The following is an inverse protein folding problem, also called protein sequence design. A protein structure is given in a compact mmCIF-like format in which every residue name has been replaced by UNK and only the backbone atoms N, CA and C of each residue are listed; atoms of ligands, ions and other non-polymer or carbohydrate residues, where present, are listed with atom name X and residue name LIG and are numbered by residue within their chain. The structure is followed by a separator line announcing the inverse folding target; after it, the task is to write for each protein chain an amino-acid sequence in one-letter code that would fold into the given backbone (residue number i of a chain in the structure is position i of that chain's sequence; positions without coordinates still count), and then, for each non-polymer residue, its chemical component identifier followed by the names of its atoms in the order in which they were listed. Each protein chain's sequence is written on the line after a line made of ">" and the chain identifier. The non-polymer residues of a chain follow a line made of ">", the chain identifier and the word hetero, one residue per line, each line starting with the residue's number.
data_IF_306000928747
#
_entry.id   IF_306000928747
#
_cell.length_a   1.000
_cell.length_b   1.000
_cell.length_c   1.000
_cell.angle_alpha   90.00
_cell.angle_beta   90.00
_cell.angle_gamma   90.00
#
_symmetry.space_group_name_H-M   'P 1'
#
loop_
_entity.id
_entity.type
_entity.pdbx_description
1 polymer ?
#
# COMPACT_ATOMS: atom_id res chain seq x y z
N UNK A 1 3.00 -0.92 0.50
CA UNK A 1 3.95 -2.02 0.08
C UNK A 1 3.58 -2.88 -1.65
N UNK A 2 4.15 -3.38 -1.95
CA UNK A 2 4.57 -4.24 -3.47
C UNK A 2 3.83 -5.73 -3.34
N UNK A 3 2.94 -5.44 -4.52
CA UNK A 3 2.33 -7.30 -4.21
C UNK A 3 3.44 -8.47 -4.04
N UNK A 4 4.47 -8.42 -4.51
CA UNK A 4 5.46 -9.47 -4.73
C UNK A 4 5.90 -9.48 -3.16
N UNK A 5 5.59 -8.19 -2.12
CA UNK A 5 6.28 -8.10 -0.83
C UNK A 5 5.11 -9.03 0.35
N UNK A 6 3.80 -8.64 -0.65
CA UNK A 6 2.47 -9.19 0.26
C UNK A 6 2.00 -10.60 0.48
N UNK A 7 2.83 -11.22 -1.08
CA UNK A 7 3.23 -12.50 -0.97
C UNK A 7 4.10 -13.23 -0.44
N UNK A 8 5.34 -12.50 -0.31
CA UNK A 8 6.14 -13.12 0.17
C UNK A 8 5.66 -13.40 2.10
N UNK A 9 5.37 -12.75 2.48
CA UNK A 9 4.64 -12.34 3.59
C UNK A 9 4.66 -14.04 4.52
N UNK A 10 5.24 -14.09 5.87
CA UNK A 10 5.10 -15.63 6.41
C UNK A 10 4.22 -14.87 7.63
N UNK A 11 3.39 -16.02 8.25
CA UNK A 11 2.87 -15.13 9.81
C UNK A 11 3.20 -14.70 10.40
N UNK A 12 4.87 -14.90 10.80
CA UNK A 12 5.82 -14.34 11.70
C UNK A 12 6.24 -13.00 11.28
N UNK A 13 5.55 -12.75 10.09
CA UNK A 13 5.52 -11.12 9.87
C UNK A 13 4.96 -10.28 10.78
N UNK A 14 3.66 -10.76 11.07
CA UNK A 14 2.73 -9.69 11.42
C UNK A 14 2.59 -9.90 13.15
N UNK A 15 3.29 -8.46 13.69
CA UNK A 15 3.14 -8.52 14.79
C UNK A 15 2.21 -8.01 15.10
N UNK A 16 1.06 -8.52 16.07
CA UNK A 16 -0.57 -8.20 16.38
C UNK A 16 -0.36 -7.62 17.64
N UNK A 17 0.66 -7.79 18.46
CA UNK A 17 0.69 -6.71 19.58
C UNK A 17 0.57 -5.36 19.67
N UNK A 18 1.75 -4.96 18.78
CA UNK A 18 2.28 -3.46 18.07
C UNK A 18 2.06 -3.09 16.76
N UNK A 19 0.53 -3.71 16.65
CA UNK A 19 0.15 -3.10 15.34
C UNK A 19 1.29 -3.26 13.81
N UNK A 20 1.90 -3.92 14.00
CA UNK A 20 3.62 -3.93 13.24
C UNK A 20 3.39 -4.96 11.79
N UNK A 21 4.10 -4.42 10.50
CA UNK A 21 4.15 -5.48 9.95
C UNK A 21 5.78 -5.75 9.45
N UNK A 22 6.97 -6.80 9.30
CA UNK A 22 7.77 -6.74 8.72
C UNK A 22 8.03 -6.88 7.29
N UNK A 23 8.46 -6.06 6.26
CA UNK A 23 8.89 -6.19 5.39
C UNK A 23 10.27 -6.83 5.26
N UNK A 24 10.59 -8.50 4.80
CA UNK A 24 12.13 -8.83 5.08
C UNK A 24 12.02 -8.88 3.42
N UNK A 25 13.48 -8.69 3.16
CA UNK A 25 14.21 -8.67 1.74
C UNK A 25 13.59 -8.00 0.80
N UNK A 26 13.38 -6.60 0.82
CA UNK A 26 12.63 -6.11 0.28
C UNK A 26 14.07 -5.65 -0.91
N UNK A 27 13.61 -5.04 -2.15
CA UNK A 27 14.02 -4.61 -2.87
C UNK A 27 15.63 -4.14 -2.15
N UNK A 28 17.13 -4.65 -2.63
CA UNK A 28 18.09 -4.62 -1.96
C UNK A 28 18.53 -4.56 -0.38
N UNK A 29 17.72 -6.22 -0.30
CA UNK A 29 17.97 -6.70 0.87
C UNK A 29 17.56 -5.80 2.06
N UNK A 30 16.69 -4.73 1.45
CA UNK A 30 16.77 -3.93 3.43
C UNK A 30 15.27 -4.60 3.85
N UNK A 31 15.08 -4.55 5.26
CA UNK A 31 13.79 -4.69 6.39
C UNK A 31 13.53 -3.64 5.96
N UNK A 32 12.07 -3.41 6.30
CA UNK A 32 11.49 -2.37 7.21
C UNK A 32 10.11 -2.53 7.77
N UNK A 33 9.72 -2.09 8.85
CA UNK A 33 8.62 -2.17 9.87
C UNK A 33 7.51 -1.46 9.10
N UNK A 34 6.37 -1.66 9.21
CA UNK A 34 5.09 -1.07 8.66
C UNK A 34 3.96 -0.68 9.53
N UNK A 35 3.56 0.22 10.15
CA UNK A 35 2.79 0.49 11.22
C UNK A 35 1.38 0.29 10.31
N UNK A 36 0.65 -0.60 11.05
CA UNK A 36 -0.88 -1.56 10.40
C UNK A 36 -1.96 0.00 10.97
N UNK A 37 -2.76 0.10 10.14
CA UNK A 37 -4.09 1.18 10.85
C UNK A 37 -4.96 -0.13 11.12
N UNK A 38 -5.49 0.29 12.47
CA UNK A 38 -6.61 -0.67 12.94
C UNK A 38 -7.28 -1.24 12.14
N UNK A 39 -8.24 -0.86 11.06
CA UNK A 39 -9.26 -0.97 9.87
C UNK A 39 -8.24 -2.01 9.01
N UNK A 40 -6.99 -2.19 9.06
CA UNK A 40 -6.32 -3.27 8.36
C UNK A 40 -5.65 -4.53 9.57
N UNK A 41 -5.53 -4.27 10.10
CA UNK A 41 -5.55 -4.99 11.85
C UNK A 41 -6.34 -6.38 11.47
N UNK A 42 -7.95 -5.42 11.60
CA UNK A 42 -9.25 -6.14 11.85
C UNK A 42 -9.46 -6.60 10.57
N UNK A 43 -9.20 -6.43 9.22
CA UNK A 43 -8.95 -7.07 8.13
C UNK A 43 -8.52 -8.55 7.88
N UNK A 44 -7.25 -8.20 8.21
CA UNK A 44 -6.31 -9.34 8.27
C UNK A 44 -7.02 -10.30 9.23
N UNK A 45 -7.04 -9.90 10.49
CA UNK A 45 -7.54 -11.05 11.77
C UNK A 45 -8.72 -11.62 11.11
N UNK A 46 -9.57 -11.22 10.58
CA UNK A 46 -11.04 -11.91 10.13
C UNK A 46 -10.35 -12.60 8.58
N UNK A 47 -9.78 -12.85 7.88
CA UNK A 47 -8.51 -13.33 6.74
C UNK A 47 -8.07 -14.21 7.71
N UNK A 48 -7.43 -14.33 8.61
CA UNK A 48 -6.52 -15.71 9.65
C UNK A 48 -7.89 -16.57 9.78
N UNK A 49 -8.83 -16.25 10.51
CA UNK A 49 -10.07 -16.42 10.68
C UNK A 49 -10.58 -17.56 9.86
N UNK A 50 -10.73 -16.58 8.86
CA UNK A 50 -11.66 -17.67 7.59
C UNK A 50 -10.76 -18.54 7.12
N UNK A 51 -9.28 -18.33 6.67
CA UNK A 51 -8.16 -18.73 5.99
C UNK A 51 -8.10 -20.39 7.21
N UNK A 52 -7.75 -19.68 8.56
CA UNK A 52 -7.78 -20.98 9.27
C UNK A 52 -8.23 -22.38 9.39
N UNK A 53 -9.98 -21.62 9.38
CA UNK A 53 -11.21 -22.72 9.13
C UNK A 53 -11.24 -23.41 7.81
N UNK A 54 -10.64 -22.53 6.56
CA UNK A 54 -10.58 -23.39 5.45
C UNK A 54 -9.54 -24.34 5.03
N UNK A 55 -8.10 -24.05 5.84
CA UNK A 55 -6.99 -24.58 5.63
C UNK A 55 -6.52 -25.14 6.58
N UNK A 56 -6.75 -25.65 7.50
CA UNK A 56 -6.18 -25.88 8.87
C UNK A 56 -4.75 -26.29 8.95
N UNK A 57 -4.05 -26.60 8.05
CA UNK A 57 -2.81 -27.37 7.97
C UNK A 57 -2.03 -26.83 5.97
N UNK A 58 -1.74 -25.39 6.16
CA UNK A 58 -1.01 -24.84 5.53
C UNK A 58 0.32 -25.80 4.91
N UNK A 59 0.62 -25.92 4.15
CA UNK A 59 1.68 -26.55 2.98
C UNK A 59 2.89 -25.24 3.13
N UNK A 60 2.54 -24.17 3.44
CA UNK A 60 3.72 -23.00 3.29
C UNK A 60 3.60 -22.06 4.61
N UNK A 61 4.77 -21.78 5.26
CA UNK A 61 4.60 -20.89 6.28
C UNK A 61 3.57 -19.47 6.33
N UNK A 62 3.73 -19.39 4.89
CA UNK A 62 2.90 -18.12 4.00
C UNK A 62 1.65 -17.30 5.07
N UNK A 63 1.64 -15.91 4.95
CA UNK A 63 0.49 -15.67 5.60
C UNK A 63 -1.06 -15.74 4.54
N UNK A 64 -0.87 -15.15 3.17
CA UNK A 64 -1.24 -15.63 2.36
C UNK A 64 -1.65 -16.75 1.55
N UNK A 65 -2.60 -17.56 1.35
CA UNK A 65 -2.32 -18.85 0.35
C UNK A 65 -3.45 -19.50 0.40
N UNK A 66 -2.80 -20.37 -0.91
CA UNK A 66 -4.16 -20.45 -1.83
C UNK A 66 -5.01 -21.75 -1.31
N UNK A 67 -5.86 -22.08 -2.33
CA UNK A 67 -7.05 -22.99 -1.40
C UNK A 67 -6.18 -24.29 -1.53
N UNK A 68 -4.96 -24.67 -2.04
CA UNK A 68 -3.78 -25.41 -1.63
C UNK A 68 -2.94 -25.85 -0.20
N UNK A 69 -3.48 -24.96 0.29
CA UNK A 69 -2.36 -24.14 1.44
C UNK A 69 -0.95 -23.85 0.84
N UNK A 70 -0.71 -23.74 -0.34
CA UNK A 70 0.61 -22.92 -1.14
C UNK A 70 0.27 -21.42 -1.06
N UNK A 71 2.05 -21.21 -1.10
CA UNK A 71 1.98 -19.64 -1.01
C UNK A 71 1.59 -19.03 -2.65
N UNK A 72 1.05 -17.85 -2.43
CA UNK A 72 0.30 -17.34 -3.68
C UNK A 72 1.29 -17.28 -4.80
N UNK A 73 0.85 -17.49 -5.83
CA UNK A 73 1.63 -17.08 -6.84
C UNK A 73 1.29 -15.75 -7.87
N UNK A 74 1.93 -15.17 -7.99
CA UNK A 74 1.73 -13.73 -8.75
C UNK A 74 0.42 -13.54 -9.74
N UNK A 75 1.23 -14.21 -10.79
CA UNK A 75 0.07 -14.21 -12.27
C UNK A 75 -1.09 -15.04 -11.71
N UNK A 76 -1.26 -16.03 -10.77
CA UNK A 76 -2.86 -15.92 -10.30
C UNK A 76 -3.32 -14.89 -9.09
N UNK A 77 -2.84 -14.14 -8.65
CA UNK A 77 -3.13 -12.58 -7.62
C UNK A 77 -3.49 -11.58 -8.60
N UNK A 78 -2.98 -11.31 -10.20
CA UNK A 78 -2.47 -10.44 -10.91
C UNK A 78 -4.24 -10.85 -12.27
N UNK A 79 -4.39 -12.19 -12.07
CA UNK A 79 -5.79 -12.77 -12.89
C UNK A 79 -6.55 -12.70 -12.45
N UNK A 80 -6.34 -13.03 -10.33
CA UNK A 80 -7.52 -13.09 -9.98
C UNK A 80 -8.41 -11.65 -9.89
N UNK A 81 -7.41 -10.39 -9.68
CA UNK A 81 -7.44 -9.21 -9.76
C UNK A 81 -8.28 -8.68 -10.48
N UNK A 82 -7.82 -9.07 -12.16
CA UNK A 82 -8.50 -8.36 -12.97
C UNK A 82 -9.55 -8.75 -13.35
N UNK A 83 -9.82 -10.54 -12.93
CA UNK A 83 -11.15 -10.87 -13.03
C UNK A 83 -12.40 -10.26 -12.01
N UNK A 84 -12.24 -9.78 -10.78
CA UNK A 84 -12.48 -9.14 -10.02
C UNK A 84 -13.58 -7.56 -10.70
N UNK A 85 -12.15 -7.12 -11.36
CA UNK A 85 -12.10 -5.74 -11.74
C UNK A 85 -13.44 -5.49 -12.83
N UNK A 86 -12.97 -6.26 -13.84
CA UNK A 86 -13.91 -6.61 -14.85
C UNK A 86 -15.40 -7.10 -14.43
N UNK A 87 -15.71 -7.67 -13.39
CA UNK A 87 -16.94 -8.07 -13.02
C UNK A 87 -17.37 -6.58 -12.21
N UNK A 88 -16.38 -5.39 -11.18
CA UNK A 88 -17.31 -4.65 -10.57
C UNK A 88 -17.05 -2.64 -11.46
N UNK A 89 -16.48 -3.29 -12.40
CA UNK A 89 -16.25 -2.19 -13.43
C UNK A 89 -16.65 -2.08 -14.71
N UNK A 90 -17.75 -1.21 -15.47
CA UNK A 90 -18.31 -1.11 -16.63
C UNK A 90 -16.80 -1.51 -17.59
N UNK A 91 -16.04 -0.26 -17.38
CA UNK A 91 -14.63 -0.37 -18.65
C UNK A 91 -13.88 -0.61 -18.20
N UNK A 92 -13.05 -1.19 -17.51
CA UNK A 92 -11.64 -1.71 -16.43
C UNK A 92 -10.25 -1.44 -17.37
N UNK A 93 -10.29 -0.08 -18.64
CA UNK A 93 -9.35 -0.07 -18.74
C UNK A 93 -8.07 0.20 -18.00
N UNK A 94 -6.80 -0.40 -18.25
CA UNK A 94 -5.63 -0.54 -17.51
C UNK A 94 -6.28 -0.67 -15.52
N UNK A 95 -6.85 -1.29 -15.13
CA UNK A 95 -6.30 -1.28 -13.80
C UNK A 95 -5.77 -2.22 -13.50
N UNK A 96 -4.74 -2.23 -13.16
CA UNK A 96 -3.75 -3.06 -12.53
C UNK A 96 -3.54 -3.10 -10.91
N UNK A 97 -3.03 -4.28 -10.24
CA UNK A 97 -3.26 -4.52 -8.63
C UNK A 97 -2.00 -2.90 -7.95
N UNK A 98 -0.92 -3.06 -8.70
CA UNK A 98 -0.07 -1.60 -8.64
C UNK A 98 -0.76 -0.78 -8.63
N UNK A 99 -1.94 -0.54 -9.47
CA UNK A 99 -2.78 1.27 -9.11
C UNK A 99 -2.92 1.03 -7.81
N UNK A 100 -3.64 0.33 -7.02
CA UNK A 100 -4.22 -0.33 -5.73
C UNK A 100 -3.12 1.03 -4.66
N UNK A 101 -1.84 1.03 -4.84
CA UNK A 101 -0.47 1.47 -4.70
C UNK A 101 -0.16 2.94 -4.74
N UNK A 102 -0.45 3.26 -6.42
CA UNK A 102 -0.64 4.53 -6.42
C UNK A 102 -1.64 5.22 -5.88
N UNK A 103 -2.72 4.79 -5.53
CA UNK A 103 -4.15 5.27 -5.50
C UNK A 103 -3.86 5.52 -4.14
N UNK A 104 -3.36 4.96 -2.94
CA UNK A 104 -3.22 5.05 -2.09
C UNK A 104 -1.85 6.10 -1.73
N UNK A 105 -1.13 6.63 -2.21
CA UNK A 105 -0.12 7.38 -2.25
C UNK A 105 -0.85 8.53 -2.46
N UNK A 106 -1.27 8.73 -3.85
CA UNK A 106 -2.39 9.41 -4.08
C UNK A 106 -2.74 10.45 -3.18
N UNK A 107 -4.07 9.31 -2.36
CA UNK A 107 -4.93 9.88 -1.61
C UNK A 107 -4.00 10.13 -0.29
N UNK A 108 -3.00 9.93 -0.01
CA UNK A 108 -2.72 10.46 1.69
C UNK A 108 -1.68 11.65 1.32
N UNK A 109 -1.12 11.84 -0.18
CA UNK A 109 -0.96 13.65 -0.23
C UNK A 109 -2.04 14.52 -0.48
N UNK A 110 -3.49 14.05 -1.10
CA UNK A 110 -4.37 14.96 -1.30
C UNK A 110 -4.97 15.03 0.14
N UNK A 111 -4.86 14.08 1.26
CA UNK A 111 -5.51 14.36 2.57
C UNK A 111 -4.52 15.06 3.39
N UNK A 112 -2.96 14.94 3.10
CA UNK A 112 -1.94 15.89 3.95
C UNK A 112 -2.37 17.10 3.50
N UNK A 113 -2.16 17.48 2.10
CA UNK A 113 -2.72 18.82 1.08
C UNK A 113 -3.76 19.41 1.68
N UNK A 114 -4.90 18.67 1.92
CA UNK A 114 -6.15 19.42 2.75
C UNK A 114 -6.01 19.68 3.91
N UNK A 115 -5.37 19.03 5.18
CA UNK A 115 -4.83 19.17 6.31
C UNK A 115 -4.42 19.85 6.62
N UNK A 116 -3.83 20.61 6.00
CA UNK A 116 -2.69 21.81 6.00
C UNK A 116 -1.27 20.98 6.63
N UNK A 117 -1.02 20.05 6.84
CA UNK A 117 0.42 19.34 7.40
C UNK A 117 1.25 19.86 6.63
N UNK A 118 2.23 19.64 6.99
CA UNK A 118 4.04 20.04 6.20
C UNK A 118 4.25 18.74 5.30
N UNK A 119 4.37 18.79 4.21
CA UNK A 119 4.22 17.95 3.80
C UNK A 119 5.54 17.22 2.94
N UNK A 120 6.72 17.97 2.96
CA UNK A 120 7.93 18.14 2.82
C UNK A 120 8.41 17.18 4.38
N UNK A 121 7.98 17.76 5.02
CA UNK A 121 8.03 17.03 6.34
C UNK A 121 7.85 15.69 6.50
N UNK A 122 6.64 15.21 6.24
CA UNK A 122 6.12 13.51 5.64
C UNK A 122 6.42 13.20 4.84
N UNK A 123 6.76 13.39 3.50
CA UNK A 123 7.14 12.99 2.40
C UNK A 123 8.72 11.78 2.53
N UNK A 124 9.60 11.32 3.14
CA UNK A 124 10.42 10.50 3.54
C UNK A 124 9.18 9.51 4.77
N UNK A 125 8.48 9.92 5.27
CA UNK A 125 7.36 8.95 6.06
C UNK A 125 7.13 8.02 5.04
N UNK A 126 6.47 8.59 4.13
CA UNK A 126 5.62 7.98 2.70
C UNK A 126 6.54 7.04 1.90
N UNK A 127 7.83 7.36 1.66
CA UNK A 127 8.44 6.93 0.94
C UNK A 127 9.22 5.53 1.78
N UNK A 128 9.33 5.46 2.77
CA UNK A 128 9.20 4.51 3.70
C UNK A 128 8.69 3.57 3.99
N UNK A 129 7.70 4.20 4.02
CA UNK A 129 6.11 3.34 3.69
C UNK A 129 6.03 2.13 2.84
N UNK A 130 5.89 3.68 1.71
CA UNK A 130 5.97 2.67 0.54
C UNK A 130 7.40 1.75 0.29
N UNK A 131 8.54 2.26 0.82
CA UNK A 131 9.89 1.24 0.60
C UNK A 131 9.90 1.53 -0.92
N UNK A 132 10.12 3.05 -1.13
CA UNK A 132 11.48 3.70 -2.31
C UNK A 132 12.61 3.83 -2.02
N UNK A 133 13.70 2.93 -2.50
CA UNK A 133 14.97 2.96 -2.10
C UNK A 133 15.51 4.52 -2.61
N UNK A 134 14.91 5.33 -3.16
CA UNK A 134 14.85 6.43 -3.43
C UNK A 134 13.66 7.95 -3.61
N UNK A 135 13.82 8.59 -2.34
CA UNK A 135 12.75 9.19 -2.11
C UNK A 135 11.98 10.21 -3.54
N UNK A 136 13.09 10.04 -4.47
CA UNK A 136 12.53 10.66 -5.88
C UNK A 136 11.24 9.86 -6.31
N UNK A 137 11.22 9.14 -6.18
CA UNK A 137 9.78 8.31 -6.39
C UNK A 137 8.91 8.59 -5.87
N UNK A 138 8.81 8.96 -4.85
CA UNK A 138 7.56 8.95 -4.25
C UNK A 138 7.44 10.75 -4.90
N UNK A 139 8.80 11.46 -4.38
CA UNK A 139 8.42 13.26 -5.27
C UNK A 139 7.59 13.27 -6.83
N UNK A 140 7.52 12.09 -7.11
CA UNK A 140 7.34 12.25 -8.64
C UNK A 140 5.64 11.87 -8.91
N UNK A 141 4.89 11.80 -7.61
CA UNK A 141 3.59 11.83 -7.23
C UNK A 141 2.67 13.10 -7.11
N UNK A 142 3.83 14.04 -6.48
CA UNK A 142 3.43 15.47 -6.91
C UNK A 142 3.38 15.86 -8.30
N UNK A 143 4.00 16.07 -8.59
CA UNK A 143 4.31 16.50 -10.38
C UNK A 143 3.26 15.79 -10.93
N UNK A 144 2.99 14.51 -10.89
CA UNK A 144 2.33 13.28 -11.99
C UNK A 144 0.79 13.42 -11.87
N UNK A 145 0.26 14.38 -10.71
CA UNK A 145 -1.43 14.04 -9.97
C UNK A 145 -1.61 15.58 -10.64
N UNK A 146 -2.78 16.06 -11.23
CA UNK A 146 -3.34 17.45 -11.70
C UNK A 146 -3.32 17.74 -10.37
N UNK A 147 -4.47 17.53 -9.70
CA UNK A 147 -5.11 17.08 -8.46
C UNK A 147 -4.06 18.20 -7.33
N UNK A 148 -2.75 17.34 -7.38
CA UNK A 148 -2.17 17.72 -6.57
C UNK A 148 -0.94 19.01 -6.38
N UNK A 149 -1.08 19.31 -7.81
CA UNK A 149 -0.35 20.57 -8.63
C UNK A 149 -1.14 21.42 -8.02
N UNK A 150 -2.64 21.74 -8.64
CA UNK A 150 -3.55 22.56 -8.41
C UNK A 150 -3.66 23.35 -6.81
N UNK A 151 -3.81 22.20 -5.44
CA UNK A 151 -3.70 22.17 -4.72
C UNK A 151 -2.56 22.93 -4.02
N UNK A 152 -1.33 22.43 -4.82
CA UNK A 152 -0.21 23.16 -4.31
C UNK A 152 0.24 24.30 -4.96
N UNK A 153 -0.75 24.84 -5.61
CA UNK A 153 -0.38 26.40 -6.21
C UNK A 153 -1.55 27.14 -5.13
N UNK A 154 -2.88 26.66 -5.11
CA UNK A 154 -3.21 27.22 -4.16
C UNK A 154 -2.71 27.70 -2.58
N UNK A 155 -1.99 27.00 -2.13
CA UNK A 155 -1.40 26.59 -1.14
C UNK A 155 -0.50 27.59 -1.45
N UNK A 156 0.57 28.03 -2.25
CA UNK A 156 1.56 29.19 -2.61
C UNK A 156 1.48 30.23 -2.57
N UNK A 157 -0.06 30.39 -3.57
CA UNK A 157 -0.60 31.76 -3.59
C UNK A 157 -1.34 32.14 -2.02
N UNK A 158 -1.77 31.55 -1.00
CA UNK A 158 -2.08 31.91 -0.13
C UNK A 158 -0.95 32.39 1.15
N UNK A 159 0.16 31.92 1.02
CA UNK A 159 1.78 32.13 1.75
C UNK A 159 2.08 33.18 0.77
N UNK A 160 1.95 33.84 -0.35
CA UNK A 160 2.46 34.80 -0.87
C UNK A 160 1.10 36.01 -0.81
N UNK A 161 0.53 35.77 -0.44
CA UNK A 161 -1.05 36.43 -0.18
C UNK A 161 -0.90 37.36 1.03
N UNK A 162 -0.35 36.33 1.97
CA UNK A 162 -0.66 36.94 3.31
C UNK A 162 0.54 37.98 3.49
N UNK A 163 1.64 37.83 2.51
CA UNK A 163 3.22 38.87 2.74
C UNK A 163 2.44 40.28 2.24
N UNK A 164 1.91 40.60 1.60
CA UNK A 164 1.15 42.33 1.10
C UNK A 164 0.80 42.75 2.28
#
# INVERSE_FOLDING_TARGET
>A
MRIGEAIALDRKDINWADELLVIREAKFNKSREVLLHTSTIKALSAYVAKRDLLCPHPLAPSFFVSTRGTRLVLNTVDWTFRSLVAKAIPSPQHCRIHALRHTFAVNTLLRWYRDGGDIEARMPLLSTYLGHGDPRATYWYLSAVPELLGLATERLEQYTGERS
#
